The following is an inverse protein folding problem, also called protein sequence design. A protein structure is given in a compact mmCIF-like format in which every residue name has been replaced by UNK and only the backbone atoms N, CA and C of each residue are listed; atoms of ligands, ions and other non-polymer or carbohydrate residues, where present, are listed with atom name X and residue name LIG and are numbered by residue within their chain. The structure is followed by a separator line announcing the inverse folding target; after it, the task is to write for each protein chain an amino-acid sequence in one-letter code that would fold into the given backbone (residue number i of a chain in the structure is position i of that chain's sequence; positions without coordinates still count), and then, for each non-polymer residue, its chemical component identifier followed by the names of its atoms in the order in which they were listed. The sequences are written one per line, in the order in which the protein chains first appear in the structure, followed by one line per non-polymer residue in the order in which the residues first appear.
data_IF_002774567330
#
_entry.id   IF_002774567330
#
_cell.length_a   1.000
_cell.length_b   1.000
_cell.length_c   1.000
_cell.angle_alpha   90.00
_cell.angle_beta   90.00
_cell.angle_gamma   90.00
#
_symmetry.space_group_name_H-M   'P 1'
#
loop_
_entity.id
_entity.type
_entity.pdbx_description
1 polymer ?
#
# COMPACT_ATOMS: atom_id res chain seq x y z
N UNK A 1 -4.08 19.52 4.06
CA UNK A 1 -4.85 18.91 3.93
C UNK A 1 -4.44 17.31 4.05
N UNK A 2 -4.89 16.04 4.48
CA UNK A 2 -4.64 15.19 4.84
C UNK A 2 -4.93 14.20 3.43
N UNK A 3 -3.69 13.89 3.24
CA UNK A 3 -3.71 12.63 1.96
C UNK A 3 -4.00 11.64 2.72
N UNK A 4 -4.82 11.13 1.40
CA UNK A 4 -4.89 9.48 1.97
C UNK A 4 -4.73 8.47 0.70
N UNK A 5 -3.49 7.76 0.94
CA UNK A 5 -3.31 6.76 -0.42
C UNK A 5 -3.59 5.57 -0.01
N UNK A 6 -4.43 4.99 -0.75
CA UNK A 6 -5.07 3.92 -1.34
C UNK A 6 -4.30 2.59 -2.00
N UNK A 7 -3.69 2.24 -1.60
CA UNK A 7 -3.10 0.63 -2.24
C UNK A 7 -4.19 -0.69 -2.32
N UNK A 8 -4.68 -0.53 -3.60
CA UNK A 8 -5.48 -2.49 -3.77
C UNK A 8 -4.32 -3.20 -4.14
N UNK A 9 -4.35 -4.61 -3.56
CA UNK A 9 -3.60 -5.42 -3.83
C UNK A 9 -4.12 -6.61 -4.75
N UNK A 10 -3.75 -7.01 -5.51
CA UNK A 10 -4.67 -8.33 -6.11
C UNK A 10 -3.91 -9.20 -6.25
N UNK A 11 -3.85 -10.64 -5.55
CA UNK A 11 -2.60 -11.63 -5.07
C UNK A 11 -3.93 -12.62 -6.72
N UNK A 12 -2.60 -13.33 -7.64
CA UNK A 12 -2.57 -13.49 -8.16
C UNK A 12 -3.02 -15.48 -7.99
N UNK A 13 -3.57 -16.23 -8.62
CA UNK A 13 -4.55 -17.41 -8.18
C UNK A 13 -3.10 -18.33 -7.54
N UNK A 14 -3.51 -18.71 -6.46
CA UNK A 14 -2.47 -19.98 -5.93
C UNK A 14 -1.36 -19.12 -4.77
N UNK A 15 -1.70 -17.87 -4.93
CA UNK A 15 -0.75 -16.81 -3.46
C UNK A 15 -1.72 -17.36 -1.99
N UNK A 16 -0.83 -17.90 -1.21
CA UNK A 16 -1.41 -17.96 -0.22
C UNK A 16 -1.32 -16.51 0.80
N UNK A 17 -2.38 -16.93 1.44
CA UNK A 17 -2.65 -15.82 2.71
C UNK A 17 -1.11 -15.29 3.53
N UNK A 18 -0.57 -16.21 3.95
CA UNK A 18 0.99 -16.73 4.93
C UNK A 18 1.88 -15.29 3.54
N UNK A 19 2.16 -16.18 2.67
CA UNK A 19 2.98 -15.38 1.45
C UNK A 19 2.61 -13.91 1.09
N UNK A 20 1.06 -13.87 1.37
CA UNK A 20 0.72 -11.99 0.67
C UNK A 20 1.10 -11.40 2.25
N UNK A 21 0.97 -11.74 3.26
CA UNK A 21 0.89 -11.07 4.51
C UNK A 21 2.11 -10.62 5.01
N UNK A 22 3.19 -11.47 4.52
CA UNK A 22 4.55 -11.47 4.80
C UNK A 22 5.13 -10.30 3.99
N UNK A 23 4.74 -9.92 3.08
CA UNK A 23 4.48 -8.62 1.92
C UNK A 23 4.09 -7.34 2.31
N UNK A 24 2.72 -8.10 2.65
CA UNK A 24 1.95 -6.45 3.68
C UNK A 24 3.06 -6.21 4.66
N UNK A 25 3.27 -6.63 5.60
CA UNK A 25 4.04 -6.27 6.79
C UNK A 25 5.29 -5.68 6.55
N UNK A 26 5.88 -6.31 5.29
CA UNK A 26 6.99 -5.45 4.69
C UNK A 26 6.45 -3.97 4.78
N UNK A 27 5.49 -3.89 3.45
CA UNK A 27 5.15 -3.17 2.75
C UNK A 27 4.60 -1.60 3.93
N UNK A 28 3.91 -2.08 5.70
CA UNK A 28 3.55 -1.08 6.47
C UNK A 28 4.56 -0.57 7.10
N UNK A 29 5.68 -1.80 7.67
CA UNK A 29 7.03 -1.59 7.93
C UNK A 29 7.86 -0.03 7.03
N UNK A 30 8.00 -0.08 6.00
CA UNK A 30 8.86 0.65 5.03
C UNK A 30 7.70 1.88 4.81
N UNK A 31 6.61 1.99 4.83
CA UNK A 31 5.60 3.47 5.28
C UNK A 31 5.74 4.05 6.59
N UNK A 32 6.18 3.60 7.03
CA UNK A 32 6.02 3.85 8.59
C UNK A 32 7.40 4.59 8.62
N UNK A 33 8.45 4.12 8.66
CA UNK A 33 9.63 4.02 8.20
C UNK A 33 9.98 5.24 7.82
N UNK A 34 9.37 5.36 6.42
CA UNK A 34 10.11 6.39 5.80
C UNK A 34 8.54 7.82 6.09
N UNK A 35 7.73 7.67 6.95
CA UNK A 35 6.96 8.95 8.19
C UNK A 35 5.40 8.85 7.30
N UNK A 36 5.09 7.78 6.95
CA UNK A 36 3.66 7.39 6.46
C UNK A 36 2.91 7.15 8.03
N UNK A 37 2.18 7.87 8.02
CA UNK A 37 0.84 7.57 8.91
C UNK A 37 -0.25 6.85 8.84
N UNK A 38 -0.78 5.97 10.06
CA UNK A 38 -2.14 5.57 10.14
C UNK A 38 -2.26 4.19 8.58
N UNK A 39 -0.97 3.62 9.16
CA UNK A 39 -0.98 2.41 7.98
C UNK A 39 -2.15 1.48 8.66
N UNK A 40 -3.27 1.50 7.75
CA UNK A 40 -4.60 0.29 8.11
C UNK A 40 -4.36 -0.71 6.84
N UNK A 41 -4.53 -1.66 7.09
CA UNK A 41 -5.29 -2.90 6.15
C UNK A 41 -6.56 -3.45 6.00
N UNK A 42 -6.94 -3.03 5.17
CA UNK A 42 -8.48 -3.41 4.61
C UNK A 42 -8.42 -4.92 3.90
N UNK A 43 -8.76 -5.43 4.38
CA UNK A 43 -9.13 -7.02 3.27
C UNK A 43 -10.16 -7.10 2.92
N UNK A 44 -10.68 -7.39 2.04
CA UNK A 44 -11.79 -7.70 1.17
C UNK A 44 -12.30 -8.99 0.85
N UNK A 45 -13.15 -9.73 2.21
CA UNK A 45 -13.17 -10.89 2.61
C UNK A 45 -14.13 -11.30 1.97
N UNK A 46 -15.58 -10.39 1.40
CA UNK A 46 -16.26 -11.05 0.87
C UNK A 46 -17.27 -10.13 -0.22
N UNK A 47 -17.09 -10.41 -1.77
CA UNK A 47 -18.03 -10.13 -2.34
C UNK A 47 -17.66 -9.47 -3.47
N UNK A 48 -18.09 -9.92 -4.91
CA UNK A 48 -18.08 -10.11 -6.24
C UNK A 48 -16.57 -10.16 -6.96
N UNK A 49 -16.67 -9.53 -7.87
CA UNK A 49 -15.03 -9.43 -8.65
C UNK A 49 -14.42 -8.89 -7.56
N UNK A 50 -14.50 -8.15 -6.81
CA UNK A 50 -13.23 -7.72 -5.73
C UNK A 50 -12.81 -8.60 -4.71
N UNK A 51 -13.36 -10.07 -4.93
CA UNK A 51 -12.77 -11.15 -3.66
C UNK A 51 -12.18 -11.07 -3.84
N UNK A 52 -10.97 -11.48 -2.72
CA UNK A 52 -9.77 -11.60 -2.09
C UNK A 52 -8.90 -10.30 -2.14
N UNK A 53 -9.33 -8.88 -3.01
CA UNK A 53 -8.42 -7.86 -3.03
C UNK A 53 -8.37 -7.63 -1.72
N UNK A 54 -6.52 -6.57 -1.35
CA UNK A 54 -6.46 -5.92 -0.06
C UNK A 54 -6.18 -4.80 -0.09
N UNK A 55 -6.89 -3.79 0.22
CA UNK A 55 -6.76 -2.44 0.56
C UNK A 55 -5.65 -2.55 1.63
N UNK A 56 -4.69 -1.70 1.49
CA UNK A 56 -3.73 -0.96 2.22
C UNK A 56 -3.73 0.54 2.07
N UNK A 57 -4.43 1.43 3.28
CA UNK A 57 -4.66 3.00 3.58
C UNK A 57 -3.90 3.43 4.08
N UNK A 58 -2.81 4.82 3.78
CA UNK A 58 -1.90 5.05 4.46
C UNK A 58 -2.19 6.48 4.52
N UNK A 59 -1.58 7.11 5.18
CA UNK A 59 -1.92 8.95 5.55
C UNK A 59 -0.77 9.88 5.35
N UNK A 60 -0.70 10.77 5.17
CA UNK A 60 0.13 12.00 4.94
C UNK A 60 -0.37 13.29 5.28
N UNK A 61 0.52 14.11 6.36
CA UNK A 61 -0.59 15.17 6.46
C UNK A 61 -0.42 16.25 5.19
N UNK A 62 0.01 16.05 4.15
CA UNK A 62 -0.33 17.17 2.88
C UNK A 62 1.05 16.87 2.09
N UNK A 63 0.69 16.97 0.98
CA UNK A 63 1.25 17.00 -0.48
C UNK A 63 2.70 16.81 -0.21
N UNK A 64 3.12 17.63 0.01
CA UNK A 64 4.80 18.12 0.06
C UNK A 64 4.94 16.87 1.15
N UNK A 65 4.81 16.27 2.48
CA UNK A 65 5.21 15.28 2.89
C UNK A 65 4.67 14.41 2.52
N UNK A 66 3.83 13.79 1.36
CA UNK A 66 3.76 12.80 0.70
C UNK A 66 4.44 12.68 -0.56
N UNK A 67 4.83 13.56 -0.97
CA UNK A 67 5.66 13.75 -2.14
C UNK A 67 6.91 12.90 -1.64
N UNK A 68 7.85 13.60 -0.07
CA UNK A 68 8.65 13.12 0.68
C UNK A 68 8.90 11.59 0.98
N UNK A 69 8.24 11.20 1.05
CA UNK A 69 7.55 9.98 1.52
C UNK A 69 7.73 9.04 0.36
N UNK A 70 7.35 9.46 -0.90
CA UNK A 70 7.40 8.79 -1.92
C UNK A 70 8.88 8.80 -2.56
N UNK A 71 9.26 9.95 -2.28
CA UNK A 71 10.78 10.41 -3.05
C UNK A 71 11.76 9.23 -2.45
N UNK A 72 11.09 9.30 -0.72
CA UNK A 72 12.54 8.54 0.07
C UNK A 72 12.37 6.82 0.03
N UNK A 73 11.08 6.03 0.17
CA UNK A 73 10.46 5.05 -0.36
C UNK A 73 11.32 4.66 -1.51
N UNK A 74 10.93 5.27 -2.91
CA UNK A 74 11.67 4.72 -3.93
C UNK A 74 13.46 4.79 -4.18
N UNK A 75 13.63 5.67 -3.23
CA UNK A 75 15.39 5.51 -2.94
C UNK A 75 15.47 4.45 -2.12
N UNK A 76 14.73 3.47 -1.47
CA UNK A 76 15.42 2.56 -0.47
C UNK A 76 15.21 1.17 -1.18
N UNK A 77 16.84 0.77 -1.11
CA UNK A 77 16.69 -0.91 -1.90
C UNK A 77 15.61 -1.59 -1.24
N UNK A 78 15.15 -1.39 -0.01
CA UNK A 78 14.39 -2.66 1.16
C UNK A 78 12.77 -2.56 -0.17
N UNK A 79 12.28 -1.47 0.00
CA UNK A 79 11.52 -0.88 -1.27
C UNK A 79 11.52 -1.75 -2.70
N UNK A 80 12.47 -1.30 -2.89
CA UNK A 80 12.67 -2.05 -4.27
C UNK A 80 12.67 -3.55 -4.69
N UNK A 81 13.15 -3.97 -3.87
CA UNK A 81 13.09 -5.49 -3.47
C UNK A 81 11.86 -6.06 -3.02
N UNK A 82 11.26 -5.25 -2.11
CA UNK A 82 9.29 -5.30 -1.81
C UNK A 82 8.72 -5.60 -3.23
N UNK A 83 8.95 -4.69 -4.05
CA UNK A 83 8.61 -4.21 -5.48
C UNK A 83 8.81 -5.77 -6.74
N UNK A 84 9.75 -6.10 -6.59
CA UNK A 84 10.39 -7.10 -7.33
C UNK A 84 9.83 -8.32 -6.53
N UNK A 85 9.57 -8.76 -5.59
CA UNK A 85 8.73 -10.28 -4.67
C UNK A 85 7.42 -9.94 -4.63
N UNK A 86 6.52 -9.04 -4.79
CA UNK A 86 5.29 -8.44 -4.89
C UNK A 86 4.80 -8.69 -6.38
N UNK A 87 5.82 -8.21 -7.46
CA UNK A 87 5.14 -8.49 -8.72
C UNK A 87 5.16 -9.74 -8.82
N UNK A 88 5.67 -10.58 -8.67
CA UNK A 88 5.79 -12.08 -9.01
C UNK A 88 4.47 -12.54 -8.63
N UNK A 89 3.91 -11.97 -7.30
CA UNK A 89 2.71 -12.13 -6.33
C UNK A 89 0.93 -11.85 -6.50
N UNK A 90 1.62 -10.92 -6.98
CA UNK A 90 0.52 -9.92 -7.52
C UNK A 90 0.18 -8.69 -8.37
N UNK A 91 -0.79 -8.23 -8.68
CA UNK A 91 -0.63 -7.05 -8.55
C UNK A 91 -1.61 -5.94 -8.30
N UNK A 92 -1.56 -5.00 -8.63
CA UNK A 92 -1.82 -3.67 -7.58
C UNK A 92 -2.27 -2.32 -8.23
N UNK A 93 -3.22 -1.28 -7.59
CA UNK A 93 -3.15 0.19 -8.28
C UNK A 93 -3.56 0.74 -6.83
N UNK A 94 -2.80 1.98 -7.39
CA UNK A 94 -2.57 2.69 -6.03
C UNK A 94 -3.76 4.41 -6.48
N UNK A 95 -4.55 4.64 -5.32
CA UNK A 95 -4.90 5.81 -5.39
C UNK A 95 -4.92 6.73 -4.82
N UNK A 96 -4.80 7.71 -4.76
CA UNK A 96 -4.29 9.19 -4.02
C UNK A 96 -5.48 10.31 -3.75
N UNK A 97 -5.86 10.34 -2.58
CA UNK A 97 -6.92 11.70 -2.45
C UNK A 97 -6.89 11.83 -1.23
N UNK A 98 -7.41 13.10 -1.03
CA UNK A 98 -7.66 14.59 -0.54
C UNK A 98 -8.94 14.83 -0.13
N UNK A 99 -9.61 15.24 0.92
CA UNK A 99 -10.92 16.36 0.88
C UNK A 99 -10.89 17.46 0.34
N UNK A 100 -11.32 18.16 -0.62
CA UNK A 100 -11.49 19.47 -0.88
C UNK A 100 -12.90 19.94 -0.20
N UNK A 101 -11.97 20.95 0.95
CA UNK A 101 -12.87 22.08 1.85
C UNK A 101 -13.98 23.17 0.58
N UNK A 102 -15.10 23.26 0.84
CA UNK A 102 -15.56 24.97 -0.37
C UNK A 102 -16.06 25.46 0.66
#
# INVERSE_FOLDING_TARGET
MTIVATTIVHPNPGVTWDDIQKQLKRATGLARKHGAENVTALVNMIGGQGTNAIGLLTTAEDWATYGKIQQSLNADPDYQSLLVDAAQMATWENYVSQTIEV
#
